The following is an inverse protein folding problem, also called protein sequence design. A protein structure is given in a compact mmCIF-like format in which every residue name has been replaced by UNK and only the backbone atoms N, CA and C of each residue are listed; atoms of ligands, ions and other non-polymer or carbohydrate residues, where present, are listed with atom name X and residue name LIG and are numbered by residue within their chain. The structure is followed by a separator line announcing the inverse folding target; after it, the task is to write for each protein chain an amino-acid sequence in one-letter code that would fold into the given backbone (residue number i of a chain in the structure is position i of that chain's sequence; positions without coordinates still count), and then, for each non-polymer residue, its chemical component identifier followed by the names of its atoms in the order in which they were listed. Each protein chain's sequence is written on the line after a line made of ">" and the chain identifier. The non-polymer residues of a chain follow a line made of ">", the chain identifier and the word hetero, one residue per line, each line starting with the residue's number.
data_IF_094842170863
#
_entry.id   IF_094842170863
#
_cell.length_a   1.000
_cell.length_b   1.000
_cell.length_c   1.000
_cell.angle_alpha   90.00
_cell.angle_beta   90.00
_cell.angle_gamma   90.00
#
_symmetry.space_group_name_H-M   'P 1'
#
loop_
_entity.id
_entity.type
_entity.pdbx_description
1 polymer ?
#
# COMPACT_ATOMS: atom_id res chain seq x y z
N UNK A 1 3.17 -52.89 -30.69
CA UNK A 1 2.83 -53.78 -29.28
C UNK A 1 2.33 -53.05 -28.26
N UNK A 2 0.73 -52.94 -28.18
CA UNK A 2 0.02 -52.27 -26.80
C UNK A 2 0.38 -53.30 -25.67
N UNK A 3 0.87 -52.46 -24.30
CA UNK A 3 0.94 -53.46 -22.89
C UNK A 3 0.13 -52.55 -21.91
N UNK A 4 -1.19 -53.49 -21.86
CA UNK A 4 -2.23 -52.98 -20.91
C UNK A 4 -1.48 -53.77 -19.36
N UNK A 5 -1.72 -52.94 -18.47
CA UNK A 5 -1.45 -53.58 -16.89
C UNK A 5 -2.65 -53.84 -16.29
N UNK A 6 -2.94 -55.35 -15.88
CA UNK A 6 -4.08 -55.76 -15.04
C UNK A 6 -3.90 -55.73 -13.53
N UNK A 7 -4.80 -54.95 -12.92
CA UNK A 7 -4.99 -54.80 -11.73
C UNK A 7 -5.25 -56.34 -10.97
N UNK A 8 -4.87 -56.28 -9.82
CA UNK A 8 -4.79 -57.77 -9.26
C UNK A 8 -5.72 -57.07 -7.72
N UNK A 9 -6.97 -57.31 -6.99
CA UNK A 9 -7.32 -57.17 -5.96
C UNK A 9 -7.52 -58.58 -5.11
N UNK A 10 -6.95 -58.19 -3.96
CA UNK A 10 -7.08 -59.39 -2.84
C UNK A 10 -7.78 -58.78 -1.39
N UNK A 11 -8.75 -60.00 -1.66
CA UNK A 11 -9.67 -59.97 -0.25
C UNK A 11 -9.49 -60.98 1.15
N UNK A 12 -9.18 -60.50 2.01
CA UNK A 12 -8.32 -61.87 3.25
C UNK A 12 -9.73 -62.20 3.90
N UNK A 13 -10.23 -63.37 4.36
CA UNK A 13 -10.96 -63.95 4.98
C UNK A 13 -11.30 -63.75 6.48
N UNK A 14 -12.20 -63.56 7.13
CA UNK A 14 -12.84 -63.88 8.51
C UNK A 14 -12.58 -65.30 8.92
N UNK A 15 -11.31 -65.34 9.90
CA UNK A 15 -11.58 -66.43 10.52
C UNK A 15 -12.46 -66.50 12.24
N UNK A 16 -13.21 -67.54 11.95
CA UNK A 16 -14.21 -67.89 12.89
C UNK A 16 -13.03 -69.00 14.14
N UNK A 17 -12.82 -68.85 15.21
CA UNK A 17 -13.24 -70.15 16.32
C UNK A 17 -14.05 -70.23 16.96
N UNK A 18 -14.44 -71.17 17.68
CA UNK A 18 -15.52 -71.68 18.19
C UNK A 18 -15.05 -72.84 19.53
N UNK A 19 -15.77 -72.73 20.48
CA UNK A 19 -15.69 -73.46 21.43
C UNK A 19 -14.71 -73.31 22.71
N UNK A 20 -14.82 -73.08 24.18
CA UNK A 20 -16.37 -74.26 24.83
C UNK A 20 -15.51 -74.20 25.92
N UNK A 21 -17.00 -74.07 27.01
CA UNK A 21 -16.59 -74.67 28.41
C UNK A 21 -16.33 -73.20 29.70
N UNK A 22 -17.20 -72.70 30.41
CA UNK A 22 -17.77 -73.74 31.10
C UNK A 22 -17.27 -73.46 32.60
N UNK A 23 -18.58 -72.77 33.56
CA UNK A 23 -18.12 -72.38 35.00
C UNK A 23 -18.17 -70.62 35.13
N UNK A 24 -19.18 -70.51 36.60
CA UNK A 24 -19.33 -69.30 36.93
C UNK A 24 -18.61 -68.47 37.32
N UNK A 25 -19.62 -66.97 37.34
CA UNK A 25 -18.62 -66.26 37.74
C UNK A 25 -19.05 -64.43 36.74
N UNK A 26 -19.92 -63.89 37.13
CA UNK A 26 -19.98 -61.79 37.19
C UNK A 26 -19.08 -61.47 38.10
N UNK A 27 -18.39 -60.81 38.18
CA UNK A 27 -18.85 -59.94 37.30
C UNK A 27 -17.62 -58.53 36.68
N UNK A 28 -17.41 -58.36 35.61
CA UNK A 28 -16.86 -57.16 35.33
C UNK A 28 -17.03 -56.34 33.75
N UNK A 29 -18.63 -56.73 33.81
CA UNK A 29 -18.85 -55.42 32.27
C UNK A 29 -18.07 -53.74 32.75
N UNK A 30 -18.91 -53.50 33.99
CA UNK A 30 -18.52 -52.39 34.44
C UNK A 30 -17.14 -51.89 33.97
N UNK A 31 -15.91 -52.43 34.39
CA UNK A 31 -14.33 -52.17 34.29
C UNK A 31 -14.11 -51.89 32.90
N UNK A 32 -14.05 -52.63 31.77
CA UNK A 32 -14.31 -52.41 30.45
C UNK A 32 -14.21 -51.00 29.68
N UNK A 33 -15.90 -50.28 30.49
CA UNK A 33 -16.27 -49.35 30.07
C UNK A 33 -15.42 -48.41 30.36
N UNK A 34 -15.47 -48.25 31.75
CA UNK A 34 -14.79 -47.16 32.51
C UNK A 34 -13.38 -47.15 32.09
N UNK A 35 -13.01 -48.19 31.68
CA UNK A 35 -11.58 -48.20 31.28
C UNK A 35 -11.09 -47.52 29.53
N UNK A 36 -12.56 -47.97 28.64
CA UNK A 36 -12.37 -47.00 27.51
C UNK A 36 -13.01 -45.45 27.67
N UNK A 37 -13.80 -45.23 28.61
CA UNK A 37 -13.92 -43.51 28.94
C UNK A 37 -13.10 -43.19 29.39
N UNK A 38 -11.82 -43.44 30.37
CA UNK A 38 -10.31 -42.99 30.42
C UNK A 38 -9.35 -42.91 29.56
N UNK A 39 -9.60 -44.14 28.41
CA UNK A 39 -9.06 -43.55 27.24
C UNK A 39 -9.21 -42.32 26.45
N UNK A 40 -10.54 -42.80 26.18
CA UNK A 40 -10.86 -41.86 25.34
C UNK A 40 -10.59 -40.75 25.90
N UNK A 41 -10.87 -40.03 27.13
CA UNK A 41 -10.76 -38.84 27.62
C UNK A 41 -9.13 -38.39 27.38
N UNK A 42 -8.50 -39.39 28.05
CA UNK A 42 -6.77 -39.14 27.82
C UNK A 42 -6.63 -38.65 26.43
N UNK A 43 -7.34 -39.49 25.55
CA UNK A 43 -6.96 -39.25 24.11
C UNK A 43 -7.64 -37.79 23.57
N UNK A 44 -8.45 -37.76 24.22
CA UNK A 44 -9.16 -36.01 23.46
C UNK A 44 -8.25 -34.95 24.81
N UNK A 45 -7.49 -35.39 25.76
CA UNK A 45 -6.74 -34.30 26.25
C UNK A 45 -5.00 -34.05 25.58
N UNK A 46 -5.18 -35.30 25.46
CA UNK A 46 -3.43 -35.33 24.60
C UNK A 46 -4.04 -34.47 23.24
N UNK A 47 -5.14 -34.80 22.68
CA UNK A 47 -5.42 -34.00 21.20
C UNK A 47 -5.62 -32.81 21.65
N UNK A 48 -6.35 -32.48 22.04
CA UNK A 48 -6.83 -30.94 22.82
C UNK A 48 -5.06 -29.89 23.19
N UNK A 49 -5.06 -30.84 24.14
CA UNK A 49 -3.25 -30.09 24.55
C UNK A 49 -2.47 -30.00 23.64
N UNK A 50 -2.08 -31.06 22.34
CA UNK A 50 -1.64 -30.70 21.39
C UNK A 50 -2.06 -29.79 20.76
N UNK A 51 -3.12 -29.44 19.94
CA UNK A 51 -3.71 -28.04 19.29
C UNK A 51 -3.53 -26.77 20.14
N UNK A 52 -3.69 -26.72 20.94
CA UNK A 52 -3.30 -25.87 22.33
C UNK A 52 -1.73 -25.46 22.44
N UNK A 53 -1.14 -26.06 22.16
CA UNK A 53 0.54 -25.89 22.24
C UNK A 53 1.30 -25.50 21.25
N UNK A 54 0.31 -26.71 20.30
CA UNK A 54 0.98 -26.40 18.23
C UNK A 54 0.63 -24.58 17.82
N UNK A 55 -0.90 -24.18 18.48
CA UNK A 55 -0.61 -23.00 18.15
C UNK A 55 -0.23 -22.28 18.59
N UNK A 56 -0.02 -21.88 19.83
CA UNK A 56 1.18 -21.02 20.86
C UNK A 56 2.28 -21.26 19.81
N UNK A 57 3.22 -22.19 19.41
CA UNK A 57 4.48 -22.09 19.08
C UNK A 57 4.55 -22.09 17.51
N UNK A 58 3.19 -22.22 16.97
CA UNK A 58 3.05 -21.77 15.60
C UNK A 58 3.02 -20.53 15.43
N UNK A 59 2.06 -19.60 15.83
CA UNK A 59 2.36 -18.12 16.29
C UNK A 59 3.84 -17.47 16.58
N UNK A 60 3.93 -18.09 17.71
CA UNK A 60 5.33 -17.24 17.55
C UNK A 60 6.44 -17.98 16.41
N UNK A 61 6.49 -18.60 16.18
CA UNK A 61 7.30 -19.50 15.09
C UNK A 61 7.05 -17.98 13.32
N UNK A 62 5.77 -18.16 13.42
CA UNK A 62 5.24 -17.14 12.38
C UNK A 62 5.77 -16.11 12.86
N UNK A 63 5.27 -14.99 13.94
CA UNK A 63 5.89 -13.60 13.89
C UNK A 63 7.52 -14.02 14.06
N UNK A 64 8.05 -14.66 14.68
CA UNK A 64 9.68 -14.71 14.02
C UNK A 64 10.12 -15.14 12.72
N UNK A 65 9.71 -15.80 12.27
CA UNK A 65 9.93 -15.50 10.73
C UNK A 65 9.57 -14.17 10.07
N UNK A 66 8.36 -14.32 9.78
CA UNK A 66 7.79 -12.91 9.65
C UNK A 66 8.72 -11.09 9.80
N UNK A 67 9.35 -11.47 11.22
CA UNK A 67 10.30 -10.59 11.83
C UNK A 67 11.77 -10.68 10.85
N UNK A 68 11.94 -12.01 10.88
CA UNK A 68 13.26 -12.35 10.09
C UNK A 68 13.41 -11.99 9.18
N UNK A 69 12.00 -12.15 8.19
CA UNK A 69 11.70 -11.72 6.81
C UNK A 69 11.50 -10.08 6.73
N UNK A 70 11.20 -9.71 7.73
CA UNK A 70 11.35 -7.87 7.43
C UNK A 70 12.49 -7.30 8.19
N UNK A 71 13.21 -7.70 8.80
CA UNK A 71 14.63 -7.59 8.79
C UNK A 71 15.50 -7.60 7.53
N UNK A 72 15.37 -8.63 6.92
CA UNK A 72 16.26 -8.98 5.68
C UNK A 72 15.44 -7.68 4.37
N UNK A 73 14.44 -7.53 4.64
CA UNK A 73 13.90 -6.96 3.65
C UNK A 73 14.41 -5.12 3.85
N UNK A 74 14.70 -4.67 5.18
CA UNK A 74 15.31 -3.55 5.14
C UNK A 74 16.68 -3.06 5.85
N UNK A 75 16.71 -1.92 5.27
CA UNK A 75 18.40 -1.22 5.39
C UNK A 75 18.88 -1.78 6.27
N UNK A 76 20.02 -2.19 6.63
CA UNK A 76 20.90 -1.98 7.68
C UNK A 76 20.90 -0.19 8.43
N UNK A 77 20.09 0.06 9.81
CA UNK A 77 20.08 1.00 10.18
C UNK A 77 20.97 2.51 10.39
N UNK A 78 22.93 1.48 10.05
CA UNK A 78 23.56 2.39 10.13
C UNK A 78 23.48 3.31 8.47
N UNK A 79 23.28 2.35 7.47
CA UNK A 79 23.15 2.46 5.91
C UNK A 79 22.28 3.63 6.06
N UNK A 80 20.58 3.57 6.72
CA UNK A 80 19.92 4.43 6.34
C UNK A 80 20.01 5.50 7.09
N UNK A 81 20.70 5.53 8.37
CA UNK A 81 20.85 6.88 8.82
C UNK A 81 22.11 7.31 8.36
N UNK A 82 23.09 6.91 7.53
CA UNK A 82 23.72 7.41 6.97
C UNK A 82 23.30 7.94 5.29
N UNK A 83 22.67 7.56 4.85
CA UNK A 83 21.78 8.07 3.20
C UNK A 83 21.29 9.34 3.96
N UNK A 84 20.29 9.17 4.92
CA UNK A 84 19.23 10.27 5.62
C UNK A 84 20.19 11.52 5.94
N UNK A 85 21.29 11.57 6.49
CA UNK A 85 22.44 12.33 7.14
C UNK A 85 22.89 13.17 5.42
N UNK A 86 23.50 12.50 4.63
CA UNK A 86 24.30 12.91 3.79
C UNK A 86 23.22 13.24 2.86
N UNK A 87 22.49 12.84 2.37
CA UNK A 87 20.85 13.59 1.61
C UNK A 87 20.76 14.99 2.01
N UNK A 88 20.63 15.23 3.43
CA UNK A 88 20.16 16.34 3.91
C UNK A 88 21.30 17.37 4.49
N UNK A 89 22.35 17.19 4.40
CA UNK A 89 23.55 18.15 4.96
C UNK A 89 23.98 19.14 4.01
N UNK A 90 23.78 20.12 4.46
CA UNK A 90 24.00 21.33 3.49
C UNK A 90 22.96 22.00 2.54
N UNK A 91 21.55 21.37 3.00
CA UNK A 91 20.53 22.01 2.42
C UNK A 91 20.21 23.38 2.90
N UNK A 92 21.42 24.31 2.72
CA UNK A 92 21.13 25.77 3.13
C UNK A 92 21.04 26.47 1.58
N UNK A 93 19.49 26.38 1.91
CA UNK A 93 19.01 27.83 0.45
C UNK A 93 18.68 27.32 -0.75
N UNK A 94 18.96 26.26 -1.37
CA UNK A 94 18.21 25.84 -2.76
C UNK A 94 17.02 25.57 -2.66
N UNK A 95 16.19 26.89 -3.24
CA UNK A 95 14.91 26.59 -3.38
C UNK A 95 14.37 24.95 -4.15
N UNK A 96 13.14 24.34 -3.47
CA UNK A 96 12.76 23.47 -4.27
C UNK A 96 13.45 21.85 -3.89
N UNK A 97 14.18 21.84 -2.68
CA UNK A 97 14.80 20.32 -1.73
C UNK A 97 14.38 20.56 -0.48
N UNK A 98 13.83 18.81 -0.33
CA UNK A 98 13.39 18.56 0.83
C UNK A 98 14.53 18.84 1.90
N UNK A 99 14.09 19.43 3.67
CA UNK A 99 15.08 19.86 4.53
C UNK A 99 15.18 18.27 5.11
N UNK A 100 15.73 18.05 5.98
CA UNK A 100 15.98 16.86 6.71
C UNK A 100 14.49 16.04 7.73
N UNK A 101 14.20 17.42 8.07
CA UNK A 101 12.74 16.83 8.36
C UNK A 101 11.63 16.16 7.81
N UNK A 102 11.81 16.67 6.94
CA UNK A 102 10.88 16.27 5.38
C UNK A 102 10.99 14.99 4.89
N UNK A 103 12.34 15.16 4.84
CA UNK A 103 12.59 13.58 4.12
C UNK A 103 12.83 12.54 4.95
N UNK A 104 12.91 12.75 6.34
CA UNK A 104 12.86 11.89 7.56
C UNK A 104 11.50 11.64 7.70
N UNK A 105 10.21 12.07 6.95
CA UNK A 105 9.09 11.85 7.20
C UNK A 105 8.90 10.98 6.37
N UNK A 106 9.12 11.07 5.28
CA UNK A 106 8.86 10.33 3.93
C UNK A 106 9.62 8.98 4.31
N UNK A 107 10.96 8.60 5.09
CA UNK A 107 11.79 7.57 4.82
C UNK A 107 11.15 6.54 6.14
N UNK A 108 10.31 7.73 7.18
CA UNK A 108 10.00 6.78 8.63
C UNK A 108 8.15 6.08 7.73
N UNK A 109 7.55 6.54 6.84
CA UNK A 109 6.54 5.82 6.09
C UNK A 109 6.98 4.75 5.45
N UNK A 110 8.30 4.54 4.87
CA UNK A 110 9.12 3.79 3.94
C UNK A 110 9.48 2.27 5.16
N UNK A 111 10.04 2.93 5.60
CA UNK A 111 10.55 2.15 7.03
C UNK A 111 9.26 1.28 7.66
N UNK A 112 8.54 1.65 7.24
CA UNK A 112 6.83 1.39 8.25
C UNK A 112 6.20 0.21 7.26
N UNK A 113 6.28 0.43 5.85
CA UNK A 113 5.75 -0.59 5.04
C UNK A 113 6.03 -1.81 4.99
N UNK A 114 5.02 -2.56 4.52
CA UNK A 114 5.34 -3.99 4.44
C UNK A 114 6.33 -4.08 3.19
N UNK A 115 7.03 -4.97 3.14
CA UNK A 115 7.49 -5.55 2.02
C UNK A 115 7.09 -6.40 0.60
N UNK A 116 6.91 -6.42 -0.27
CA UNK A 116 7.49 -5.21 -1.55
C UNK A 116 6.23 -3.84 -1.40
N UNK A 117 7.12 -3.25 -1.13
CA UNK A 117 6.00 -1.46 -0.74
C UNK A 117 6.12 -0.89 -1.87
N UNK A 118 5.21 -0.56 -2.52
CA UNK A 118 5.05 -0.08 -3.80
C UNK A 118 5.02 1.85 -3.67
N UNK A 119 6.45 2.03 -4.30
CA UNK A 119 6.03 3.77 -3.69
C UNK A 119 6.05 4.32 -5.08
N UNK A 120 5.34 5.25 -5.71
CA UNK A 120 5.07 6.12 -6.15
C UNK A 120 5.51 7.56 -6.29
N UNK A 121 6.39 8.21 -7.27
CA UNK A 121 6.99 9.55 -6.91
C UNK A 121 6.51 10.46 -8.16
N UNK A 122 5.50 11.22 -8.03
CA UNK A 122 5.80 12.52 -9.22
C UNK A 122 6.44 13.46 -8.82
N UNK A 123 7.82 13.75 -9.90
CA UNK A 123 8.81 14.79 -10.15
C UNK A 123 9.95 13.82 -10.00
N UNK A 124 10.94 14.45 -10.87
CA UNK A 124 12.55 13.86 -10.95
C UNK A 124 13.45 15.27 -9.81
N UNK A 125 13.44 14.79 -8.53
CA UNK A 125 14.33 15.62 -7.78
C UNK A 125 15.50 15.09 -7.37
N UNK A 126 16.37 15.85 -6.18
CA UNK A 126 17.73 15.34 -5.86
C UNK A 126 17.85 14.48 -5.27
N UNK A 127 16.82 13.68 -4.34
CA UNK A 127 16.13 13.17 -3.55
C UNK A 127 16.06 11.42 -4.03
N UNK A 128 15.49 11.63 -5.63
CA UNK A 128 15.34 11.10 -6.62
C UNK A 128 15.84 8.79 -5.91
N UNK A 129 17.44 9.46 -6.23
CA UNK A 129 18.08 8.29 -5.63
C UNK A 129 18.16 7.43 -4.43
N UNK A 130 17.59 8.74 -3.44
CA UNK A 130 17.53 8.60 -2.15
C UNK A 130 16.36 7.92 -1.66
N UNK A 131 15.53 8.01 -2.61
CA UNK A 131 14.01 7.58 -2.56
C UNK A 131 14.15 6.21 -2.82
N UNK A 132 14.80 5.46 -4.51
CA UNK A 132 15.09 4.34 -4.58
C UNK A 132 15.97 3.29 -3.68
N UNK A 133 16.52 3.99 -3.26
CA UNK A 133 17.61 3.35 -2.04
C UNK A 133 16.86 3.08 -0.46
N UNK A 134 16.08 4.00 0.27
CA UNK A 134 15.34 3.83 0.93
C UNK A 134 14.14 2.73 1.03
N UNK A 135 13.73 2.65 -0.03
CA UNK A 135 12.38 1.57 -0.32
C UNK A 135 13.48 0.25 -0.45
N UNK A 136 14.05 -0.08 -0.12
CA UNK A 136 15.06 -1.16 -0.54
C UNK A 136 13.97 -2.50 -0.72
N UNK A 137 14.09 -2.88 -1.19
CA UNK A 137 13.57 -4.68 -1.77
C UNK A 137 11.66 -4.01 -1.99
N UNK A 138 11.43 -2.86 -2.46
CA UNK A 138 10.45 -2.60 -2.73
C UNK A 138 10.49 -2.23 -4.12
N UNK A 139 9.32 -1.54 -4.99
CA UNK A 139 9.52 -0.84 -6.13
C UNK A 139 9.14 0.94 -6.21
N UNK A 140 10.21 1.24 -7.03
CA UNK A 140 9.94 2.92 -6.75
C UNK A 140 9.31 3.04 -7.98
N UNK A 141 8.71 3.80 -8.22
CA UNK A 141 8.16 4.04 -10.02
C UNK A 141 7.98 6.16 -9.63
N UNK A 142 9.24 6.65 -10.67
CA UNK A 142 9.25 7.66 -10.84
C UNK A 142 8.30 8.47 -11.84
N UNK A 143 7.80 9.42 -11.69
CA UNK A 143 7.03 9.84 -12.71
C UNK A 143 7.37 11.40 -12.93
N UNK A 144 7.66 12.06 -14.35
CA UNK A 144 8.07 13.42 -14.40
C UNK A 144 7.15 13.71 -15.62
N UNK A 145 7.69 15.42 -15.66
CA UNK A 145 7.16 16.39 -16.92
C UNK A 145 8.20 16.26 -18.17
N UNK A 146 9.54 15.66 -17.57
CA UNK A 146 10.60 15.96 -18.83
C UNK A 146 11.22 14.75 -19.08
N UNK A 147 10.82 14.16 -20.42
CA UNK A 147 11.43 13.25 -21.12
C UNK A 147 12.69 13.32 -21.16
N UNK A 148 13.26 13.92 -21.64
CA UNK A 148 14.73 14.31 -21.55
C UNK A 148 15.75 14.31 -20.29
N UNK A 149 15.11 14.42 -19.30
CA UNK A 149 15.49 14.27 -17.42
C UNK A 149 15.52 12.69 -17.50
N UNK A 150 14.09 12.20 -17.86
CA UNK A 150 13.81 10.79 -17.61
C UNK A 150 14.85 9.79 -18.37
N UNK A 151 15.12 10.33 -19.80
CA UNK A 151 16.00 9.46 -20.66
C UNK A 151 17.63 10.01 -19.91
N UNK A 152 17.94 10.67 -19.40
CA UNK A 152 19.14 10.75 -18.79
C UNK A 152 19.12 10.11 -17.46
N UNK A 153 18.16 10.34 -17.10
CA UNK A 153 18.37 8.76 -15.39
C UNK A 153 18.47 7.71 -15.72
N UNK A 154 17.74 7.35 -16.69
CA UNK A 154 17.54 5.74 -17.20
C UNK A 154 19.10 5.59 -17.67
N UNK A 155 19.71 6.32 -18.46
CA UNK A 155 20.96 6.38 -19.48
C UNK A 155 21.88 6.21 -18.16
N UNK A 156 21.92 6.59 -16.93
CA UNK A 156 23.11 6.58 -15.75
C UNK A 156 22.76 6.02 -15.03
N UNK A 157 21.48 5.50 -14.64
CA UNK A 157 21.26 4.35 -13.83
C UNK A 157 19.96 3.48 -14.17
N UNK A 158 19.99 2.40 -15.09
CA UNK A 158 19.56 1.55 -15.28
C UNK A 158 18.61 0.44 -15.04
N UNK A 159 18.58 0.05 -13.97
CA UNK A 159 17.25 -0.17 -12.91
C UNK A 159 16.77 0.58 -12.59
N UNK A 160 16.77 2.16 -12.82
CA UNK A 160 15.10 3.01 -12.18
C UNK A 160 14.22 3.15 -12.99
N UNK A 161 13.22 2.41 -12.33
CA UNK A 161 11.67 2.68 -12.92
C UNK A 161 11.04 4.15 -13.08
N UNK A 162 11.08 4.87 -14.42
CA UNK A 162 10.99 6.08 -14.56
C UNK A 162 9.94 6.39 -15.96
N UNK A 163 9.11 7.01 -15.80
CA UNK A 163 8.01 7.37 -17.06
C UNK A 163 7.92 9.18 -17.14
N UNK A 164 8.14 9.45 -18.29
CA UNK A 164 7.38 10.75 -18.27
C UNK A 164 6.05 10.80 -18.77
N UNK A 165 5.15 12.12 -18.41
CA UNK A 165 4.02 11.82 -19.23
C UNK A 165 3.70 13.56 -19.17
N UNK A 166 2.81 13.68 -19.73
CA UNK A 166 2.25 15.03 -19.76
C UNK A 166 1.51 15.40 -19.16
N UNK A 167 1.45 16.13 -18.01
CA UNK A 167 0.82 17.29 -17.59
C UNK A 167 -0.04 18.42 -18.17
N UNK A 168 -0.79 18.09 -18.66
CA UNK A 168 -2.24 19.31 -19.31
C UNK A 168 -2.44 20.37 -18.68
N UNK A 169 -2.73 20.36 -17.30
CA UNK A 169 -2.93 21.57 -16.59
C UNK A 169 -1.85 22.45 -16.42
N UNK A 170 -2.62 23.93 -15.91
CA UNK A 170 -1.48 24.77 -16.00
C UNK A 170 -1.84 25.24 -14.09
N UNK A 171 -0.70 25.83 -13.71
CA UNK A 171 -0.71 26.54 -12.59
C UNK A 171 -2.16 27.82 -12.48
N UNK A 172 -2.16 28.66 -13.61
CA UNK A 172 -3.13 29.71 -13.81
C UNK A 172 -4.76 29.40 -14.11
N UNK A 173 -4.73 27.60 -14.37
CA UNK A 173 -6.11 27.03 -14.26
C UNK A 173 -6.96 26.77 -13.10
N UNK A 174 -5.77 26.96 -11.87
CA UNK A 174 -5.94 25.92 -10.89
C UNK A 174 -7.93 26.75 -10.53
N UNK A 175 -8.47 27.73 -10.43
CA UNK A 175 -9.85 27.50 -10.13
C UNK A 175 -10.91 27.82 -11.06
N UNK A 176 -10.43 27.07 -12.49
CA UNK A 176 -11.20 27.04 -13.66
C UNK A 176 -11.31 25.32 -13.40
N UNK A 177 -10.13 24.83 -12.97
CA UNK A 177 -10.31 22.97 -12.78
C UNK A 177 -11.21 22.55 -11.83
N UNK A 178 -11.10 23.59 -10.77
CA UNK A 178 -11.83 22.92 -9.17
C UNK A 178 -13.51 23.03 -9.85
N UNK A 179 -13.49 24.46 -10.41
CA UNK A 179 -15.10 24.54 -10.68
C UNK A 179 -15.43 23.50 -11.71
N UNK A 180 -14.27 22.88 -13.04
CA UNK A 180 -14.95 21.39 -13.71
C UNK A 180 -14.92 20.30 -12.95
N UNK A 181 -14.23 20.28 -11.84
CA UNK A 181 -14.43 19.28 -11.02
C UNK A 181 -15.29 18.99 -9.81
N UNK A 182 -16.19 20.60 -9.75
CA UNK A 182 -17.46 20.50 -9.28
C UNK A 182 -18.29 20.03 -9.67
N UNK A 183 -18.55 20.41 -10.95
CA UNK A 183 -19.65 20.37 -12.34
C UNK A 183 -19.40 18.41 -12.38
N UNK A 184 -18.03 17.57 -12.24
CA UNK A 184 -18.24 16.23 -13.04
C UNK A 184 -17.93 15.23 -11.73
N UNK A 185 -18.14 15.88 -10.67
CA UNK A 185 -17.56 14.68 -9.65
C UNK A 185 -18.79 13.86 -9.38
N UNK A 186 -19.93 14.02 -10.17
CA UNK A 186 -21.10 12.87 -10.45
C UNK A 186 -20.43 12.21 -11.63
N UNK A 187 -19.74 12.35 -12.48
CA UNK A 187 -19.47 11.96 -13.75
C UNK A 187 -17.82 11.33 -14.02
N UNK A 188 -16.85 12.61 -14.62
CA UNK A 188 -15.41 12.42 -15.02
C UNK A 188 -14.73 12.60 -14.00
N UNK A 189 -15.15 13.44 -13.08
CA UNK A 189 -13.97 13.18 -11.82
C UNK A 189 -14.18 12.59 -10.42
N UNK A 190 -14.39 11.45 -10.30
CA UNK A 190 -15.15 10.66 -9.42
C UNK A 190 -14.03 10.05 -8.63
N UNK A 191 -13.56 10.47 -6.58
CA UNK A 191 -12.80 9.56 -6.58
C UNK A 191 -12.66 8.43 -6.55
N UNK A 192 -14.02 7.26 -7.06
CA UNK A 192 -13.25 6.08 -7.42
C UNK A 192 -13.53 6.14 -8.51
N UNK A 193 -12.75 5.59 -9.65
CA UNK A 193 -12.57 5.60 -11.22
C UNK A 193 -11.70 4.74 -11.83
N UNK A 194 -11.73 4.42 -13.40
CA UNK A 194 -10.80 4.46 -13.59
C UNK A 194 -10.14 5.36 -14.74
N UNK A 195 -8.69 5.79 -14.53
CA UNK A 195 -7.80 6.79 -14.63
C UNK A 195 -7.36 6.58 -16.31
N UNK A 196 -7.22 5.65 -16.27
CA UNK A 196 -6.77 5.02 -17.67
C UNK A 196 -8.13 5.72 -18.95
N UNK A 197 -8.89 5.69 -19.13
CA UNK A 197 -10.37 6.09 -19.39
C UNK A 197 -11.08 7.41 -19.20
N UNK A 198 -10.65 7.91 -18.14
CA UNK A 198 -10.73 9.36 -17.93
C UNK A 198 -10.70 10.67 -18.67
N UNK A 199 -12.17 11.05 -18.63
CA UNK A 199 -11.92 12.24 -19.66
C UNK A 199 -12.06 13.58 -18.55
N UNK A 200 -11.79 13.56 -17.32
CA UNK A 200 -11.53 14.85 -16.33
C UNK A 200 -10.48 15.43 -16.76
N UNK A 201 -10.46 16.64 -16.57
CA UNK A 201 -8.90 17.07 -17.01
C UNK A 201 -7.93 17.68 -16.33
N UNK A 202 -8.63 16.60 -14.31
CA UNK A 202 -7.06 16.63 -13.63
C UNK A 202 -6.33 15.80 -13.41
N UNK A 203 -7.44 14.46 -14.25
CA UNK A 203 -6.79 13.19 -14.47
C UNK A 203 -5.28 12.70 -15.52
N UNK A 204 -4.48 11.82 -14.77
CA UNK A 204 -3.57 11.83 -15.89
C UNK A 204 -3.58 10.46 -16.03
N UNK A 205 -4.18 10.45 -17.42
CA UNK A 205 -4.49 9.18 -18.47
C UNK A 205 -3.45 8.53 -19.46
N UNK A 206 -2.41 9.19 -19.45
CA UNK A 206 -1.11 8.88 -20.05
C UNK A 206 0.30 7.93 -18.75
N UNK A 207 -0.23 7.52 -18.22
CA UNK A 207 0.82 6.48 -17.67
C UNK A 207 0.41 5.01 -17.91
N UNK A 208 1.70 4.71 -18.21
CA UNK A 208 1.52 3.42 -18.72
C UNK A 208 0.46 2.37 -17.86
N UNK A 209 -0.08 1.67 -18.41
CA UNK A 209 -1.00 0.77 -18.34
C UNK A 209 -1.22 0.13 -17.12
N UNK A 210 -0.01 -0.51 -16.39
CA UNK A 210 0.38 -1.67 -15.28
C UNK A 210 0.67 -1.02 -14.18
N UNK A 211 0.83 0.53 -14.48
CA UNK A 211 0.49 1.73 -13.42
C UNK A 211 -0.32 1.35 -12.66
N UNK A 212 -1.72 1.78 -13.11
CA UNK A 212 -2.75 2.26 -13.14
C UNK A 212 -3.25 1.06 -11.65
N UNK A 213 -2.99 -0.30 -12.23
CA UNK A 213 -3.56 -1.26 -11.35
C UNK A 213 -2.39 -1.79 -10.09
N UNK A 214 -1.67 -1.00 -10.21
CA UNK A 214 -0.50 -1.07 -9.13
C UNK A 214 -1.43 -0.71 -7.44
N UNK A 215 -1.20 -1.49 -6.58
CA UNK A 215 -1.90 -0.58 -5.02
C UNK A 215 -0.49 -0.05 -4.38
N UNK A 216 -0.33 1.16 -4.85
CA UNK A 216 0.41 2.35 -4.11
C UNK A 216 0.28 1.99 -2.39
N UNK A 217 1.50 1.73 -1.75
CA UNK A 217 1.28 2.33 -0.81
C UNK A 217 1.80 3.46 0.01
N UNK A 218 2.46 3.85 -0.72
CA UNK A 218 3.37 5.60 -0.41
C UNK A 218 3.06 6.09 -2.10
N UNK A 219 2.75 7.50 -1.70
CA UNK A 219 2.90 8.43 -2.85
C UNK A 219 3.53 9.22 -2.51
N UNK A 220 4.62 9.87 -3.30
CA UNK A 220 5.31 11.08 -2.88
C UNK A 220 4.85 12.28 -4.47
N UNK A 221 4.44 13.46 -3.65
CA UNK A 221 4.05 14.36 -4.98
C UNK A 221 4.91 15.44 -4.75
N UNK A 222 5.81 15.63 -5.37
CA UNK A 222 7.13 16.12 -5.63
C UNK A 222 7.74 16.80 -7.08
N UNK A 223 6.57 17.02 -7.91
CA UNK A 223 6.23 16.86 -9.29
C UNK A 223 4.92 17.38 -9.57
N UNK A 224 4.81 18.19 -10.84
CA UNK A 224 5.74 18.78 -11.97
C UNK A 224 6.22 20.47 -10.94
N UNK A 225 7.11 21.01 -11.17
CA UNK A 225 7.54 22.34 -10.72
C UNK A 225 6.57 23.02 -10.79
N UNK A 226 6.11 23.82 -11.80
CA UNK A 226 5.23 24.54 -11.33
C UNK A 226 5.46 26.05 -10.99
N UNK A 227 6.73 26.73 -11.21
CA UNK A 227 7.64 28.08 -11.22
C UNK A 227 6.73 28.71 -11.57
N UNK A 228 5.72 28.80 -13.15
CA UNK A 228 5.43 30.18 -13.47
C UNK A 228 3.91 29.77 -14.11
N UNK A 229 3.18 30.60 -13.80
CA UNK A 229 1.63 30.83 -13.96
C UNK A 229 1.00 30.01 -15.31
N UNK A 230 1.59 29.71 -15.93
CA UNK A 230 1.76 29.11 -17.26
C UNK A 230 2.20 27.89 -17.51
N UNK A 231 3.17 27.11 -16.64
CA UNK A 231 3.84 25.94 -16.57
C UNK A 231 2.39 24.87 -15.64
N UNK A 232 3.21 23.59 -15.98
CA UNK A 232 2.39 22.55 -15.11
C UNK A 232 2.51 22.48 -13.89
N UNK A 233 1.81 22.45 -12.95
CA UNK A 233 1.68 22.61 -11.53
C UNK A 233 0.90 20.78 -10.87
N UNK A 234 1.00 20.70 -9.55
CA UNK A 234 0.81 19.61 -9.23
C UNK A 234 -0.96 19.37 -8.94
N UNK A 235 -1.86 20.01 -9.23
CA UNK A 235 -3.29 19.85 -9.83
C UNK A 235 -3.36 18.52 -10.09
N UNK A 236 -2.84 18.14 -10.93
CA UNK A 236 -3.28 16.75 -11.65
C UNK A 236 -2.57 15.46 -10.73
N UNK A 237 -1.08 15.57 -10.59
CA UNK A 237 -0.53 14.89 -9.88
C UNK A 237 -1.31 14.34 -8.45
N UNK A 238 -1.76 15.60 -7.45
CA UNK A 238 -2.64 15.43 -6.41
C UNK A 238 -3.79 14.77 -6.57
N UNK A 239 -4.82 15.11 -7.98
CA UNK A 239 -5.96 14.28 -7.81
C UNK A 239 -6.21 12.90 -8.35
N UNK A 240 -4.74 12.75 -9.03
CA UNK A 240 -4.57 11.12 -9.41
C UNK A 240 -4.01 10.19 -8.60
N UNK A 241 -3.16 11.04 -7.49
CA UNK A 241 -2.59 10.08 -6.17
C UNK A 241 -4.15 9.92 -5.39
N UNK A 242 -4.69 10.91 -4.95
CA UNK A 242 -6.25 10.87 -4.50
C UNK A 242 -7.10 9.79 -4.98
N UNK A 243 -6.87 9.86 -6.29
CA UNK A 243 -7.90 8.85 -7.18
C UNK A 243 -7.41 7.33 -6.86
N UNK A 244 -5.86 6.97 -7.12
CA UNK A 244 -5.19 6.01 -6.84
C UNK A 244 -5.37 5.13 -5.54
N UNK A 245 -5.19 6.25 -4.63
CA UNK A 245 -5.25 5.75 -3.16
C UNK A 245 -6.48 5.25 -2.83
N UNK A 246 -7.58 5.71 -3.38
CA UNK A 246 -9.17 5.58 -3.30
C UNK A 246 -9.40 3.96 -4.28
N UNK A 247 -8.79 4.13 -5.53
CA UNK A 247 -9.71 2.79 -6.10
C UNK A 247 -8.95 1.87 -6.38
N UNK A 248 -7.97 1.75 -5.37
CA UNK A 248 -6.83 0.25 -5.64
C UNK A 248 -7.48 -0.66 -5.07
N UNK A 249 -7.14 -2.21 -5.37
CA UNK A 249 -7.82 -3.32 -5.70
C UNK A 249 -7.13 -4.18 -4.72
N UNK A 250 -6.07 -4.25 -4.09
CA UNK A 250 -5.10 -4.79 -3.42
C UNK A 250 -4.21 -4.40 -2.44
N UNK A 251 -3.06 -4.92 -1.81
CA UNK A 251 -2.11 -3.74 -1.01
C UNK A 251 -3.03 -3.52 0.29
N UNK A 252 -2.20 -2.73 1.26
CA UNK A 252 -2.45 -1.95 2.59
C UNK A 252 -3.56 -1.50 2.10
N UNK A 253 -4.74 -1.57 3.37
CA UNK A 253 -5.84 -0.41 3.29
C UNK A 253 -6.22 1.06 3.39
N UNK A 254 -4.41 1.20 3.49
CA UNK A 254 -4.07 2.81 3.30
C UNK A 254 -3.10 3.07 2.45
N UNK A 255 -2.95 4.65 1.89
CA UNK A 255 -1.82 4.94 1.51
C UNK A 255 -1.61 6.01 2.16
N UNK A 256 -0.40 6.07 1.91
CA UNK A 256 0.60 7.35 2.61
C UNK A 256 0.37 8.60 1.48
N UNK A 257 0.12 9.41 1.50
CA UNK A 257 0.31 10.56 0.31
C UNK A 257 0.76 11.70 0.78
N UNK A 258 1.88 11.78 0.49
CA UNK A 258 3.22 13.07 0.61
C UNK A 258 2.59 14.18 -0.25
N UNK A 259 2.89 15.66 0.09
CA UNK A 259 2.61 16.64 -0.62
C UNK A 259 3.57 17.61 -0.33
N UNK A 260 4.75 17.88 -0.90
CA UNK A 260 5.77 19.04 -0.99
C UNK A 260 5.35 20.60 -1.44
N UNK A 261 5.98 21.61 -0.98
CA UNK A 261 5.65 22.77 -0.52
C UNK A 261 3.95 23.24 -0.42
N UNK A 262 3.39 22.31 0.55
CA UNK A 262 2.20 22.78 0.67
C UNK A 262 1.56 24.14 1.00
N UNK A 263 2.49 25.19 1.60
CA UNK A 263 2.23 26.08 1.51
C UNK A 263 2.08 27.22 -0.04
N UNK A 264 2.08 26.85 -1.16
CA UNK A 264 1.71 27.47 -2.08
C UNK A 264 0.39 27.04 -2.53
N UNK A 265 0.02 27.85 -3.10
CA UNK A 265 -2.04 27.85 -3.22
C UNK A 265 -2.27 26.96 -4.18
N UNK A 266 -2.06 26.29 -5.06
CA UNK A 266 -1.98 24.84 -6.17
C UNK A 266 -2.64 23.73 -4.78
N UNK A 267 -0.97 23.38 -4.26
CA UNK A 267 -1.13 21.87 -3.70
C UNK A 267 -1.96 22.47 -2.18
N UNK A 268 -2.17 23.77 -1.70
CA UNK A 268 -3.13 23.96 -0.67
C UNK A 268 -4.76 23.94 -0.77
N UNK A 269 -5.14 24.20 -1.86
CA UNK A 269 -6.50 23.89 -2.41
C UNK A 269 -6.76 22.37 -3.07
N UNK A 270 -5.88 21.92 -3.90
CA UNK A 270 -5.93 20.83 -3.84
C UNK A 270 -5.71 19.50 -3.16
N UNK A 271 -4.93 19.53 -2.28
CA UNK A 271 -4.86 18.67 -1.08
C UNK A 271 -6.21 18.77 0.03
N UNK A 272 -6.26 19.83 0.05
CA UNK A 272 -7.99 19.75 0.48
C UNK A 272 -9.59 19.34 0.21
N UNK A 273 -9.18 19.87 -1.20
CA UNK A 273 -10.13 19.10 -2.38
C UNK A 273 -10.25 17.86 -2.14
N UNK A 274 -9.12 17.42 -2.86
CA UNK A 274 -8.92 16.10 -3.08
C UNK A 274 -7.90 14.98 -1.99
N UNK A 275 -7.51 14.99 -1.34
CA UNK A 275 -6.71 14.82 -0.04
C UNK A 275 -7.63 14.61 0.72
N UNK A 276 -8.27 15.49 1.31
CA UNK A 276 -9.02 16.42 2.67
C UNK A 276 -8.35 16.45 3.78
N UNK A 277 -8.84 17.40 4.46
CA UNK A 277 -8.27 17.62 5.66
C UNK A 277 -8.91 16.67 6.77
N UNK A 278 -9.60 15.77 7.06
CA UNK A 278 -9.61 14.65 7.45
C UNK A 278 -8.46 13.77 7.61
N UNK A 279 -7.50 13.89 6.71
CA UNK A 279 -6.56 12.17 6.56
C UNK A 279 -5.83 13.36 6.31
N UNK A 280 -5.45 14.38 7.15
CA UNK A 280 -4.54 15.11 7.30
C UNK A 280 -3.58 14.30 8.54
N UNK A 281 -2.47 14.15 8.48
CA UNK A 281 -1.68 13.15 9.92
C UNK A 281 -0.59 14.24 10.74
N UNK A 282 -0.09 14.98 9.54
CA UNK A 282 0.78 16.02 9.98
C UNK A 282 1.22 17.02 9.32
N UNK A 283 2.14 18.10 9.44
CA UNK A 283 2.51 18.85 8.43
C UNK A 283 4.10 18.81 8.83
N UNK A 284 4.79 18.78 8.04
CA UNK A 284 6.64 19.05 8.66
C UNK A 284 6.96 19.98 7.73
N UNK A 285 7.42 21.07 8.47
CA UNK A 285 7.93 22.23 7.22
C UNK A 285 6.76 22.24 6.26
N UNK A 286 7.08 22.21 4.92
CA UNK A 286 6.64 22.43 3.53
C UNK A 286 6.26 20.88 3.14
N UNK A 287 6.12 20.25 3.97
CA UNK A 287 5.67 18.26 3.62
C UNK A 287 4.26 18.34 4.50
N UNK A 288 3.28 18.35 3.61
CA UNK A 288 2.06 17.65 4.20
C UNK A 288 2.07 15.81 4.01
N UNK A 289 1.38 15.18 5.07
CA UNK A 289 1.21 13.79 5.11
C UNK A 289 -0.39 13.39 5.04
N UNK A 290 -0.49 13.01 4.66
CA UNK A 290 -2.03 12.61 4.28
C UNK A 290 -2.33 10.76 4.71
N UNK A 291 -2.87 10.13 4.84
CA UNK A 291 -3.31 8.79 5.15
C UNK A 291 -4.78 8.77 4.45
N UNK A 292 -4.91 7.93 3.52
CA UNK A 292 -5.91 7.70 2.49
C UNK A 292 -6.66 6.55 2.87
N UNK A 293 -7.85 6.06 3.58
CA UNK A 293 -8.32 4.94 2.67
C UNK A 293 -8.74 4.65 1.59
N UNK A 294 -9.22 3.25 1.66
CA UNK A 294 -9.61 2.93 0.19
C UNK A 294 -11.26 3.34 0.14
N UNK A 295 -11.23 3.55 -0.79
CA UNK A 295 -13.06 4.09 -0.97
C UNK A 295 -13.77 3.02 -1.36
N UNK A 296 -15.02 2.63 -1.11
CA UNK A 296 -15.89 1.33 -2.10
C UNK A 296 -16.73 2.14 -3.16
N UNK A 297 -16.86 1.86 -4.42
CA UNK A 297 -17.77 2.67 -5.83
C UNK A 297 -19.28 2.83 -5.28
N UNK A 298 -19.45 3.55 -4.28
CA UNK A 298 -20.92 3.49 -3.65
C UNK A 298 -21.56 4.54 -4.41
N UNK A 299 -22.63 4.26 -4.79
CA UNK A 299 -23.03 5.11 -5.83
C UNK A 299 -23.79 6.52 -5.16
N UNK A 300 -23.68 6.37 -3.92
CA UNK A 300 -24.28 7.82 -2.86
C UNK A 300 -23.00 8.33 -2.37
N UNK A 301 -21.79 7.96 -2.41
CA UNK A 301 -20.80 8.64 -2.41
C UNK A 301 -20.19 9.59 -3.39
N UNK A 302 -19.97 10.70 -3.80
CA UNK A 302 -19.61 11.24 -5.22
C UNK A 302 -18.44 12.04 -5.07
N UNK A 303 -17.96 12.98 -3.70
CA UNK A 303 -17.47 13.65 -2.99
C UNK A 303 -15.95 12.70 -3.00
N UNK A 304 -14.44 13.38 -2.61
CA UNK A 304 -13.65 13.03 -2.29
C UNK A 304 -13.38 12.81 -0.43
N UNK A 305 -14.51 14.04 -0.07
CA UNK A 305 -14.02 14.29 1.40
C UNK A 305 -15.70 14.07 1.96
N UNK A 306 -15.74 13.99 3.46
CA UNK A 306 -17.01 13.67 4.05
C UNK A 306 -17.60 14.42 4.37
N UNK A 307 -18.28 15.71 3.21
CA UNK A 307 -19.49 16.48 3.43
C UNK A 307 -18.63 17.65 3.73
N UNK A 308 -18.14 19.15 3.04
CA UNK A 308 -17.96 20.47 3.87
C UNK A 308 -19.41 20.82 4.11
N UNK A 309 -19.49 20.30 5.18
CA UNK A 309 -20.62 21.24 5.90
C UNK A 309 -20.33 21.96 6.24
N UNK A 310 -19.56 23.03 6.00
CA UNK A 310 -18.78 24.03 6.53
C UNK A 310 -18.43 25.06 5.83
N UNK A 311 -19.74 25.95 5.36
CA UNK A 311 -19.14 27.23 4.75
C UNK A 311 -18.13 28.38 5.64
N UNK A 312 -16.90 28.13 4.60
CA UNK A 312 -16.06 29.25 5.52
C UNK A 312 -16.71 30.84 5.08
N UNK A 313 -17.76 31.03 5.92
CA UNK A 313 -17.97 32.41 5.72
C UNK A 313 -17.00 33.49 5.55
N UNK A 314 -17.02 34.27 4.46
CA UNK A 314 -15.50 35.27 4.50
C UNK A 314 -15.64 36.50 6.01
N UNK A 315 -15.13 36.66 7.00
CA UNK A 315 -14.86 36.86 7.99
C UNK A 315 -14.65 38.87 7.74
N UNK A 316 -15.54 39.41 7.28
CA UNK A 316 -15.29 41.02 6.89
C UNK A 316 -14.69 41.69 8.23
N UNK A 317 -13.47 41.76 8.01
CA UNK A 317 -13.36 43.30 8.74
C UNK A 317 -11.49 44.13 8.34
#
# INVERSE_FOLDING_TARGET
>A
MKTSAKFIVLHPSLHKPGGGGGGGGTPTVASHRAWLVVFVLFFIFTFAFTLFSTRDTGSAAKIATNAAARAKSQLPRPVFDALLHYASENISSSAGRMSFAEVKSVAAALGRCAAPCNFLVFGLTHETLLWNSLNHNGRTVFVDESSYLISKLEEKYPPLEAYDVQFTTKVNELYDLIEHYKSEVTNECRPVQNLLFSDCKLAINDLPNHIYDVAWDVILIDGPRGYSSTTPGRMAAIFTAGVLARSKRGGAAETHVFVHEIEREVERVCSDEFLCGENLVETKESLAHFVIGKMEGNRNRFGFCSGSGSSVSPEST
#
